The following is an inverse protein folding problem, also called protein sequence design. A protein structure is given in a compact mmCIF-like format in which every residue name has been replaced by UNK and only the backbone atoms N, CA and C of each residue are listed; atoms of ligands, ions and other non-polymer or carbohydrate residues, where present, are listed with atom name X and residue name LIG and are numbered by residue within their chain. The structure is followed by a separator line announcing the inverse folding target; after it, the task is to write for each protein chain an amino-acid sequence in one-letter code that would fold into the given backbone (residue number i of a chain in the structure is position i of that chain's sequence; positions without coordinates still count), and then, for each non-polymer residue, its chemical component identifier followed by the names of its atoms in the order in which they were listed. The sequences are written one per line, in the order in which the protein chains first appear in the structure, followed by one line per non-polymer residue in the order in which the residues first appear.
data_IF_717347813404
#
_entry.id   IF_717347813404
#
_cell.length_a   1.000
_cell.length_b   1.000
_cell.length_c   1.000
_cell.angle_alpha   90.00
_cell.angle_beta   90.00
_cell.angle_gamma   90.00
#
_symmetry.space_group_name_H-M   'P 1'
#
loop_
_entity.id
_entity.type
_entity.pdbx_description
1 polymer ?
#
# COMPACT_ATOMS: atom_id res chain seq x y z
N UNK A 1 22.31 15.44 9.93
CA UNK A 1 21.75 14.92 8.68
C UNK A 1 20.10 15.06 8.41
N UNK A 2 19.33 15.42 7.38
CA UNK A 2 18.35 15.32 7.25
C UNK A 2 17.55 14.97 6.28
N UNK A 3 16.27 14.25 6.39
CA UNK A 3 15.72 13.86 5.16
C UNK A 3 14.98 14.99 4.49
N UNK A 4 14.92 14.93 3.10
CA UNK A 4 13.50 15.77 2.54
C UNK A 4 12.33 15.43 1.64
N UNK A 5 11.44 15.50 1.56
CA UNK A 5 10.61 14.80 0.70
C UNK A 5 9.79 15.41 -0.16
N UNK A 6 8.98 15.82 -1.13
CA UNK A 6 8.34 16.78 -2.33
C UNK A 6 6.76 16.23 -1.15
N UNK A 7 5.81 17.75 -0.98
CA UNK A 7 4.71 17.30 -0.26
C UNK A 7 4.03 17.27 -1.09
N UNK A 8 3.25 15.68 -0.63
CA UNK A 8 1.82 15.54 -1.40
C UNK A 8 0.94 16.15 -1.63
N UNK A 9 0.01 16.30 -2.58
CA UNK A 9 -1.27 16.74 -2.78
C UNK A 9 -2.07 15.89 -1.96
N UNK A 10 -2.36 14.41 -1.80
CA UNK A 10 -3.13 13.85 -0.87
C UNK A 10 -2.07 12.55 -0.74
N UNK A 11 -2.52 11.72 0.56
CA UNK A 11 -1.86 10.72 1.04
C UNK A 11 -2.32 10.21 2.30
N UNK A 12 -2.39 8.66 2.31
CA UNK A 12 -3.03 8.07 3.69
C UNK A 12 -2.05 7.00 3.46
N UNK A 13 -2.02 6.53 5.18
CA UNK A 13 -1.93 5.28 5.21
C UNK A 13 -2.78 4.17 5.80
N UNK A 14 -2.50 3.22 5.68
CA UNK A 14 -3.88 2.10 6.17
C UNK A 14 -3.06 1.01 6.63
N UNK A 15 -3.02 0.74 8.00
CA UNK A 15 -2.25 -0.82 8.80
C UNK A 15 -3.59 -1.87 9.62
N UNK A 16 -3.41 -2.89 8.69
CA UNK A 16 -3.72 -3.87 9.21
C UNK A 16 -2.81 -4.46 10.43
N UNK A 17 -3.40 -4.65 11.48
CA UNK A 17 -2.22 -4.41 13.00
C UNK A 17 -2.40 -6.06 13.37
N UNK A 18 -1.10 -6.92 13.52
CA UNK A 18 -1.22 -7.68 14.53
C UNK A 18 -1.89 -7.66 15.89
N UNK A 19 -2.85 -8.47 16.39
CA UNK A 19 -3.36 -8.22 17.34
C UNK A 19 -2.57 -8.03 18.27
N UNK A 20 -1.37 -8.82 18.77
CA UNK A 20 -0.52 -8.39 19.83
C UNK A 20 0.47 -7.35 19.86
N UNK A 21 1.17 -7.82 18.51
CA UNK A 21 2.24 -7.13 18.60
C UNK A 21 1.72 -5.37 18.42
N UNK A 22 0.73 -5.25 17.66
CA UNK A 22 0.46 -4.01 16.59
C UNK A 22 1.57 -3.87 15.64
N UNK A 23 2.25 -4.64 15.50
CA UNK A 23 2.77 -4.55 13.80
C UNK A 23 1.89 -4.30 12.81
N UNK A 24 2.66 -4.03 11.52
CA UNK A 24 1.79 -4.19 10.32
C UNK A 24 2.09 -5.71 9.93
N UNK A 25 1.01 -6.24 9.83
CA UNK A 25 0.83 -7.80 9.23
C UNK A 25 1.04 -7.18 7.69
N UNK A 26 0.02 -6.20 7.32
CA UNK A 26 0.35 -5.28 5.75
C UNK A 26 0.11 -3.89 6.13
N UNK A 27 0.68 -3.40 5.49
CA UNK A 27 0.90 -1.61 5.95
C UNK A 27 0.27 -0.97 4.14
N UNK A 28 -0.39 -0.30 3.97
CA UNK A 28 -0.01 0.85 2.55
C UNK A 28 -0.52 1.84 2.82
N UNK A 29 0.90 2.59 2.01
CA UNK A 29 0.78 4.51 1.82
C UNK A 29 0.33 4.46 0.96
N UNK A 30 -0.13 5.35 0.25
CA UNK A 30 -0.39 6.31 -1.25
C UNK A 30 0.27 7.46 -0.56
N UNK A 31 0.75 7.80 -1.91
CA UNK A 31 0.50 8.98 -1.88
C UNK A 31 0.56 9.60 -3.68
N UNK A 32 -0.12 10.53 -3.58
CA UNK A 32 -0.60 11.39 -4.95
C UNK A 32 0.50 12.83 -4.46
N UNK A 33 1.69 13.15 -5.30
CA UNK A 33 2.90 13.98 -5.89
C UNK A 33 2.32 14.93 -6.75
N UNK A 34 2.92 15.95 -7.28
CA UNK A 34 2.99 16.74 -7.88
C UNK A 34 2.60 16.27 -9.78
N UNK A 35 4.00 15.38 -9.66
CA UNK A 35 4.43 14.60 -10.56
C UNK A 35 4.61 13.04 -11.09
N UNK A 36 3.63 12.30 -10.10
CA UNK A 36 3.50 10.97 -9.87
C UNK A 36 2.81 10.55 -8.62
N UNK A 37 2.50 9.34 -8.55
CA UNK A 37 2.02 8.05 -7.17
C UNK A 37 2.89 7.10 -6.96
N UNK A 38 2.94 7.00 -5.56
CA UNK A 38 3.56 6.23 -4.87
C UNK A 38 2.51 5.02 -4.16
N UNK A 39 2.95 3.89 -4.08
CA UNK A 39 2.10 3.03 -3.28
C UNK A 39 3.60 1.83 -2.96
N UNK A 40 3.37 2.40 -1.82
CA UNK A 40 4.53 1.28 -0.67
C UNK A 40 3.57 0.38 0.16
N UNK A 41 4.31 -0.59 0.44
CA UNK A 41 3.99 -1.72 0.98
C UNK A 41 4.64 -2.07 2.28
N UNK A 42 4.22 -2.32 3.44
CA UNK A 42 4.72 -2.82 4.55
C UNK A 42 4.55 -3.57 5.38
N UNK A 43 5.25 -4.81 5.73
CA UNK A 43 5.13 -5.15 6.87
C UNK A 43 5.22 -6.82 5.85
N UNK A 44 4.93 -6.44 4.32
CA UNK A 44 4.70 -7.91 3.71
C UNK A 44 5.47 -8.56 3.11
N UNK A 45 6.66 -8.04 2.87
CA UNK A 45 8.12 -8.29 2.14
C UNK A 45 8.80 -8.95 2.68
N UNK A 46 9.60 -10.15 2.09
CA UNK A 46 10.27 -10.88 2.70
C UNK A 46 12.04 -9.87 2.79
N UNK A 47 11.79 -9.21 1.49
CA UNK A 47 13.10 -8.24 1.92
C UNK A 47 12.31 -6.96 2.49
N UNK A 48 11.81 -6.60 2.87
CA UNK A 48 11.23 -5.70 3.63
C UNK A 48 10.17 -4.87 3.00
N UNK A 49 10.27 -3.31 2.53
CA UNK A 49 9.31 -2.38 2.35
C UNK A 49 9.39 -2.49 0.66
N UNK A 50 8.37 -2.51 -0.38
CA UNK A 50 8.55 -2.60 -1.71
C UNK A 50 7.39 -1.55 -2.03
N UNK A 51 7.41 -1.30 -3.77
CA UNK A 51 6.90 -0.10 -4.22
C UNK A 51 5.73 -1.58 -5.14
N UNK A 52 4.22 -1.34 -5.33
CA UNK A 52 3.62 -2.16 -6.20
C UNK A 52 3.25 -1.07 -7.61
N UNK A 53 4.07 -1.27 -8.74
CA UNK A 53 4.19 -0.10 -9.55
C UNK A 53 3.22 -0.41 -10.41
N UNK A 54 2.37 -1.61 -10.51
CA UNK A 54 1.33 -1.90 -11.21
C UNK A 54 -0.08 -0.83 -10.82
N UNK A 55 -0.02 -0.36 -9.33
CA UNK A 55 -0.83 0.19 -8.63
C UNK A 55 -0.75 1.88 -8.83
N UNK A 56 0.74 1.61 -8.86
CA UNK A 56 1.11 3.28 -9.40
C UNK A 56 0.62 3.96 -10.79
N UNK A 57 0.75 2.94 -11.62
CA UNK A 57 0.69 3.10 -13.09
C UNK A 57 -1.05 3.34 -13.40
N UNK A 58 -1.79 2.53 -12.99
CA UNK A 58 -3.04 2.80 -12.51
C UNK A 58 -3.98 4.21 -11.66
N UNK A 59 -3.59 4.18 -10.75
CA UNK A 59 -3.91 5.50 -9.87
C UNK A 59 -2.98 6.57 -10.67
N UNK A 60 -1.85 6.91 -11.58
CA UNK A 60 -1.68 7.29 -12.38
C UNK A 60 -2.72 8.03 -13.29
N UNK A 61 -3.64 7.05 -14.35
CA UNK A 61 -4.44 7.56 -15.26
C UNK A 61 -5.57 8.20 -14.14
N UNK A 62 -6.08 7.41 -13.11
CA UNK A 62 -6.84 8.05 -12.44
C UNK A 62 -7.15 7.99 -10.63
N UNK A 63 -6.39 8.85 -10.26
CA UNK A 63 -6.05 8.74 -8.84
C UNK A 63 -7.63 8.25 -7.82
N UNK A 64 -8.61 7.10 -8.19
CA UNK A 64 -9.73 6.30 -7.22
C UNK A 64 -9.41 5.33 -6.79
N UNK A 65 -9.57 5.05 -5.93
CA UNK A 65 -10.21 3.13 -5.76
C UNK A 65 -10.34 2.37 -6.40
N UNK A 66 -11.70 2.73 -7.51
CA UNK A 66 -11.72 1.87 -8.49
C UNK A 66 -11.12 1.75 -9.24
N UNK A 67 -9.58 2.24 -9.53
CA UNK A 67 -8.68 2.26 -10.68
C UNK A 67 -8.00 0.64 -10.20
N UNK A 68 -7.88 0.21 -9.18
CA UNK A 68 -7.27 -0.68 -8.37
C UNK A 68 -8.45 -1.84 -8.10
N UNK A 69 -9.57 -1.65 -9.19
CA UNK A 69 -10.49 -2.96 -9.42
C UNK A 69 -10.13 -4.14 -9.91
N UNK A 70 -9.89 -5.22 -9.83
CA UNK A 70 -9.30 -6.68 -10.76
C UNK A 70 -7.85 -6.48 -10.55
N UNK A 71 -6.79 -5.27 -10.01
CA UNK A 71 -5.73 -5.94 -9.82
C UNK A 71 -5.10 -6.73 -8.07
N UNK A 72 -4.33 -7.25 -8.85
CA UNK A 72 -3.92 -8.56 -8.14
C UNK A 72 -2.11 -8.06 -7.40
N UNK A 73 -1.76 -8.68 -6.37
CA UNK A 73 -0.29 -8.44 -5.93
C UNK A 73 0.28 -10.33 -6.62
N UNK A 74 0.97 -10.60 -6.94
CA UNK A 74 1.46 -11.73 -6.73
C UNK A 74 2.08 -12.19 -5.38
N UNK A 75 1.90 -13.65 -5.00
CA UNK A 75 2.38 -13.91 -3.49
C UNK A 75 4.03 -14.17 -3.32
N UNK A 76 4.74 -13.78 -4.54
CA UNK A 76 6.24 -14.41 -4.92
C UNK A 76 6.51 -13.06 -3.96
N UNK A 77 7.94 -13.46 -2.99
CA UNK A 77 9.02 -12.60 -2.52
C UNK A 77 7.65 -12.06 -0.92
N UNK A 78 6.50 -12.30 -0.95
CA UNK A 78 6.30 -12.09 0.29
C UNK A 78 6.24 -13.20 1.40
N UNK A 79 6.10 -12.34 2.51
CA UNK A 79 6.22 -13.25 4.35
C UNK A 79 5.30 -14.56 3.95
N UNK A 80 5.56 -15.87 4.22
CA UNK A 80 4.41 -16.79 4.87
C UNK A 80 5.14 -17.15 6.53
N UNK A 81 4.14 -16.95 7.49
CA UNK A 81 4.17 -17.31 9.04
C UNK A 81 2.93 -17.77 9.52
N UNK A 82 2.70 -18.26 10.57
CA UNK A 82 2.09 -18.11 11.83
C UNK A 82 0.80 -16.92 11.07
N UNK A 83 0.80 -15.98 11.39
CA UNK A 83 0.29 -14.68 11.74
C UNK A 83 -0.53 -14.71 9.98
N UNK A 84 0.09 -15.46 8.84
CA UNK A 84 -0.54 -15.01 7.49
C UNK A 84 0.02 -15.78 6.44
N UNK A 85 -0.64 -16.05 5.62
CA UNK A 85 0.20 -16.79 4.08
C UNK A 85 0.52 -15.77 3.46
N UNK A 86 1.48 -15.70 2.21
CA UNK A 86 1.78 -14.85 0.93
C UNK A 86 0.58 -14.57 0.58
N UNK A 87 -0.57 -15.54 0.25
CA UNK A 87 -1.67 -15.38 -0.72
C UNK A 87 -2.37 -14.35 0.15
N UNK A 88 -2.62 -14.33 1.91
CA UNK A 88 -3.54 -13.71 2.52
C UNK A 88 -3.15 -11.95 2.47
N UNK A 89 -1.14 -12.18 2.46
CA UNK A 89 -0.97 -10.89 2.63
C UNK A 89 -1.20 -10.11 1.47
N UNK A 90 -0.48 -10.87 0.24
CA UNK A 90 -1.52 -10.38 -1.31
C UNK A 90 -2.51 -9.41 -1.31
N UNK A 91 -3.81 -11.01 -1.07
CA UNK A 91 -4.97 -10.30 -1.14
C UNK A 91 -4.84 -8.94 0.19
N UNK A 92 -4.71 -9.08 1.28
CA UNK A 92 -4.88 -7.70 2.16
C UNK A 92 -3.96 -6.55 1.43
N UNK A 93 -3.16 -6.72 1.06
CA UNK A 93 -2.45 -5.52 0.11
C UNK A 93 -3.34 -4.29 -1.04
N UNK A 94 -4.17 -5.41 -1.83
CA UNK A 94 -5.34 -5.12 -3.02
C UNK A 94 -6.29 -4.24 -1.60
N UNK A 95 -6.91 -5.22 -0.64
CA UNK A 95 -7.71 -4.46 -0.42
C UNK A 95 -7.22 -3.03 0.85
N UNK A 96 -5.95 -3.05 1.16
CA UNK A 96 -5.72 -1.46 2.03
C UNK A 96 -5.44 -0.52 1.08
N UNK A 97 -5.13 -1.35 -0.35
CA UNK A 97 -4.04 0.14 -0.73
C UNK A 97 -6.07 1.09 -1.69
N UNK A 98 -6.72 -0.14 -1.80
CA UNK A 98 -8.40 1.10 -2.12
C UNK A 98 -8.67 1.58 -0.68
N UNK A 99 -8.77 0.92 0.15
CA UNK A 99 -9.16 1.39 1.74
C UNK A 99 -7.95 3.33 1.90
N UNK A 100 -6.72 3.17 1.61
CA UNK A 100 -5.63 3.81 1.53
C UNK A 100 -6.07 5.30 0.71
N UNK A 101 -6.14 5.05 -0.83
CA UNK A 101 -7.05 5.61 -1.71
C UNK A 101 -8.44 6.03 -1.32
N UNK A 102 -8.99 5.88 -0.79
CA UNK A 102 -10.13 6.32 -0.21
C UNK A 102 -9.96 7.54 0.93
N UNK A 103 -9.13 7.12 1.65
CA UNK A 103 -9.04 7.42 2.77
C UNK A 103 -8.13 9.03 2.80
N UNK A 104 -7.43 8.90 1.53
CA UNK A 104 -6.19 9.66 0.72
C UNK A 104 -7.33 10.88 -0.03
N UNK A 105 -8.16 10.52 -0.21
CA UNK A 105 -9.18 11.23 -1.27
C UNK A 105 -10.34 12.24 -0.28
N UNK A 106 -11.11 11.25 1.02
CA UNK A 106 -11.81 11.62 2.14
C UNK A 106 -11.58 12.81 2.21
N UNK A 107 -10.01 13.16 2.64
CA UNK A 107 -9.27 14.48 3.55
C UNK A 107 -9.48 15.46 2.94
N UNK A 108 -10.26 16.11 2.63
CA UNK A 108 -10.49 17.55 2.04
C UNK A 108 -9.23 19.00 2.72
#
# INVERSE_FOLDING_TARGET
TRVMFPLPKKAAYIKFRNQASRYALVGVFVARRPSDVRVAVTGAGADGVFRVTAFEEALRKRFSHKSLDGLTVPADGLNSDLHGSAEYRAHLIGVLARRAVEAATARA
#
